data_IF_208256070723
#
_entry.id   IF_208256070723
#
_cell.length_a   1.000
_cell.length_b   1.000
_cell.length_c   1.000
_cell.angle_alpha   90.00
_cell.angle_beta   90.00
_cell.angle_gamma   90.00
#
_symmetry.space_group_name_H-M   'P 1'
#
loop_
_entity.id
_entity.type
_entity.pdbx_description
1 polymer ?
#
# COMPACT_ATOMS: atom_id res chain seq x y z
N UNK A 1 8.53 -30.33 7.62
CA UNK A 1 8.82 -31.89 7.55
C UNK A 1 7.73 -32.90 8.74
N UNK A 2 6.70 -33.66 7.89
CA UNK A 2 6.41 -34.55 9.38
C UNK A 2 5.62 -35.44 8.83
N UNK A 3 6.90 -36.10 8.51
CA UNK A 3 7.30 -37.82 7.93
C UNK A 3 6.84 -38.85 8.88
N UNK A 4 5.83 -39.92 8.71
CA UNK A 4 5.48 -40.67 9.70
C UNK A 4 5.49 -42.29 9.38
N UNK A 5 6.69 -42.84 9.87
CA UNK A 5 7.00 -43.93 9.39
C UNK A 5 5.89 -44.70 9.64
N UNK A 6 5.29 -45.01 10.25
CA UNK A 6 4.13 -45.88 10.95
C UNK A 6 3.04 -46.25 9.29
N UNK A 7 3.00 -44.83 8.61
CA UNK A 7 2.36 -44.17 7.74
C UNK A 7 2.88 -45.17 6.33
N UNK A 8 4.16 -45.12 5.99
CA UNK A 8 5.28 -45.56 4.87
C UNK A 8 5.39 -47.18 5.28
N UNK A 9 4.95 -47.57 6.26
CA UNK A 9 5.02 -49.05 6.39
C UNK A 9 4.04 -49.36 6.23
N UNK A 10 2.54 -49.02 6.65
CA UNK A 10 1.47 -48.94 6.21
C UNK A 10 1.57 -49.01 4.65
N UNK A 11 1.73 -47.97 3.61
CA UNK A 11 1.76 -47.82 2.24
C UNK A 11 2.58 -49.56 1.40
N UNK A 12 3.62 -49.68 2.22
CA UNK A 12 4.86 -50.41 1.66
C UNK A 12 3.65 -52.37 1.76
N UNK A 13 2.85 -52.54 2.77
CA UNK A 13 2.50 -53.21 3.08
C UNK A 13 1.14 -53.42 2.23
N UNK A 14 0.26 -52.69 2.07
CA UNK A 14 -0.37 -52.38 1.18
C UNK A 14 -0.06 -52.39 -0.44
N UNK A 15 1.19 -52.44 -0.75
CA UNK A 15 1.71 -52.45 -1.91
C UNK A 15 2.20 -53.53 -2.04
N UNK A 16 2.06 -54.79 -1.36
CA UNK A 16 2.83 -55.94 -1.45
C UNK A 16 4.22 -55.94 -1.78
N UNK A 17 5.20 -54.82 -1.36
CA UNK A 17 6.68 -54.21 -1.63
C UNK A 17 7.22 -54.99 -0.13
N UNK A 18 8.84 -55.15 -0.71
CA UNK A 18 9.46 -55.61 0.63
C UNK A 18 10.42 -54.33 0.85
N UNK A 19 11.03 -54.32 1.82
CA UNK A 19 11.92 -53.50 1.69
C UNK A 19 13.24 -53.61 1.05
N UNK A 20 13.30 -54.14 0.69
CA UNK A 20 14.75 -54.96 -0.46
C UNK A 20 14.13 -54.37 -1.93
N UNK A 21 13.16 -54.16 -2.38
CA UNK A 21 12.76 -53.62 -2.94
C UNK A 21 12.43 -52.13 -3.63
N UNK A 22 12.11 -51.44 -2.42
CA UNK A 22 11.86 -50.02 -2.04
C UNK A 22 13.78 -49.45 -2.08
N UNK A 23 14.43 -50.10 -1.34
CA UNK A 23 15.88 -49.91 -1.43
C UNK A 23 16.35 -49.89 -2.72
N UNK A 24 16.13 -50.88 -3.23
CA UNK A 24 16.51 -51.33 -4.85
C UNK A 24 16.00 -49.89 -5.80
N UNK A 25 14.94 -49.37 -6.04
CA UNK A 25 14.61 -48.37 -6.53
C UNK A 25 14.66 -47.47 -5.90
N UNK A 26 15.17 -46.51 -5.00
CA UNK A 26 15.35 -45.41 -4.36
C UNK A 26 16.77 -45.21 -4.68
N UNK A 27 17.77 -46.46 -4.97
CA UNK A 27 18.89 -46.32 -5.24
C UNK A 27 19.63 -46.01 -3.60
N UNK A 28 18.85 -46.89 -2.29
CA UNK A 28 19.59 -46.70 -1.14
C UNK A 28 19.92 -47.84 -0.94
N UNK A 29 20.63 -48.12 0.70
CA UNK A 29 20.80 -49.31 1.06
C UNK A 29 19.51 -49.30 1.46
N UNK A 30 19.55 -51.03 1.75
CA UNK A 30 18.61 -51.39 3.08
C UNK A 30 18.97 -50.80 4.26
N UNK A 31 19.94 -50.39 4.76
CA UNK A 31 19.91 -50.11 6.24
C UNK A 31 19.32 -48.74 6.19
N UNK A 32 19.62 -47.80 5.49
CA UNK A 32 19.11 -46.98 4.95
C UNK A 32 17.45 -46.80 4.83
N UNK A 33 16.88 -47.53 4.08
CA UNK A 33 15.23 -47.58 4.23
C UNK A 33 14.54 -48.16 5.69
N UNK A 34 16.03 -49.44 6.18
CA UNK A 34 15.31 -49.35 7.54
C UNK A 34 15.07 -48.63 8.32
N UNK A 35 16.25 -47.50 8.23
CA UNK A 35 16.18 -46.44 9.38
C UNK A 35 14.97 -45.23 9.29
N UNK A 36 13.93 -45.29 8.06
CA UNK A 36 13.48 -44.81 7.99
C UNK A 36 11.80 -45.59 8.40
N UNK A 37 11.95 -46.85 8.22
CA UNK A 37 10.65 -47.64 8.58
C UNK A 37 10.26 -47.95 9.89
N UNK A 38 11.48 -47.66 10.39
CA UNK A 38 11.50 -47.38 11.89
C UNK A 38 11.89 -46.43 13.10
N UNK A 39 11.76 -45.37 11.53
CA UNK A 39 12.10 -43.70 12.13
C UNK A 39 12.87 -43.16 13.25
N UNK A 40 14.14 -43.73 12.94
CA UNK A 40 15.33 -43.05 13.16
C UNK A 40 15.81 -42.12 12.52
N UNK A 41 15.99 -42.36 11.31
CA UNK A 41 16.28 -40.52 10.54
C UNK A 41 15.46 -40.95 9.45
N UNK A 42 14.08 -40.01 9.15
CA UNK A 42 13.54 -39.91 7.86
C UNK A 42 13.95 -39.83 6.78
N UNK A 43 13.41 -40.09 5.42
CA UNK A 43 13.68 -39.17 3.90
C UNK A 43 13.83 -38.13 3.82
N UNK A 44 14.69 -37.90 3.18
CA UNK A 44 14.65 -36.29 2.84
C UNK A 44 13.60 -36.09 1.76
N UNK A 45 12.99 -34.53 2.11
CA UNK A 45 12.10 -34.41 1.17
C UNK A 45 11.99 -34.45 -0.52
N UNK A 46 13.24 -34.43 -1.06
CA UNK A 46 14.01 -35.11 -2.08
C UNK A 46 13.61 -36.51 -2.64
N UNK A 47 13.83 -37.40 -1.27
CA UNK A 47 13.42 -38.88 -1.75
C UNK A 47 11.99 -39.40 -1.66
N UNK A 48 10.90 -38.43 -1.05
CA UNK A 48 9.59 -38.60 -0.90
C UNK A 48 8.64 -38.96 -2.02
N UNK A 49 8.96 -37.56 -3.10
CA UNK A 49 7.80 -38.12 -4.30
C UNK A 49 9.03 -39.51 -5.11
N UNK A 50 9.69 -39.41 -5.00
CA UNK A 50 10.62 -40.96 -5.89
C UNK A 50 9.93 -42.31 -5.01
N UNK A 51 9.89 -42.36 -3.34
CA UNK A 51 8.87 -43.10 -2.80
C UNK A 51 7.47 -43.49 -3.18
N UNK A 52 6.90 -42.51 -3.16
CA UNK A 52 5.79 -41.93 -3.64
C UNK A 52 5.23 -42.91 -4.95
N UNK A 53 5.86 -42.03 -5.90
CA UNK A 53 5.81 -43.34 -7.33
C UNK A 53 6.27 -44.68 -7.39
N UNK A 54 6.87 -45.10 -6.25
CA UNK A 54 7.53 -46.46 -6.71
C UNK A 54 6.45 -47.50 -5.66
N UNK A 55 5.62 -46.89 -5.05
CA UNK A 55 4.28 -47.21 -3.94
C UNK A 55 3.01 -46.85 -5.00
N UNK A 56 2.81 -46.20 -5.60
CA UNK A 56 1.85 -46.07 -6.22
C UNK A 56 0.72 -44.76 -5.90
N UNK A 57 1.49 -43.94 -4.79
CA UNK A 57 0.75 -43.46 -3.86
C UNK A 57 1.18 -41.90 -4.00
N UNK A 58 0.55 -40.78 -2.76
CA UNK A 58 1.13 -39.54 -2.83
C UNK A 58 1.85 -39.42 -1.84
N UNK A 59 3.29 -38.22 -1.56
CA UNK A 59 4.11 -38.47 -0.98
C UNK A 59 3.29 -37.73 0.60
N UNK A 60 2.00 -37.15 0.63
CA UNK A 60 1.18 -36.82 1.89
C UNK A 60 0.95 -37.56 2.46
N UNK A 61 0.71 -39.20 2.02
CA UNK A 61 0.56 -40.48 2.03
C UNK A 61 0.94 -41.02 3.63
N UNK A 62 3.05 -40.37 3.45
CA UNK A 62 3.58 -40.76 4.64
C UNK A 62 4.10 -39.44 5.06
N UNK A 63 3.62 -38.02 5.06
CA UNK A 63 4.42 -37.17 5.41
C UNK A 63 3.08 -35.75 5.05
N UNK A 64 2.02 -35.64 5.97
CA UNK A 64 1.04 -34.81 5.75
C UNK A 64 1.01 -33.66 5.26
N UNK A 65 2.70 -32.75 5.56
CA UNK A 65 2.86 -31.80 5.84
C UNK A 65 3.69 -31.44 4.22
N UNK A 66 3.83 -32.67 3.60
CA UNK A 66 4.53 -32.60 2.01
C UNK A 66 4.06 -31.61 1.85
N UNK A 67 4.53 -30.45 0.91
CA UNK A 67 4.37 -29.47 -0.16
C UNK A 67 5.43 -29.94 -1.10
N UNK A 68 5.04 -30.20 -2.50
CA UNK A 68 5.84 -30.99 -3.54
C UNK A 68 7.10 -28.98 -3.24
N UNK A 69 8.39 -29.98 -3.26
CA UNK A 69 9.33 -28.68 -3.51
C UNK A 69 9.66 -29.74 -5.09
N UNK A 70 8.61 -29.59 -5.95
CA UNK A 70 8.77 -29.90 -7.17
C UNK A 70 10.08 -28.89 -7.58
N UNK A 71 11.71 -29.84 -7.94
CA UNK A 71 12.23 -28.96 -8.61
C UNK A 71 11.92 -27.79 -10.06
N UNK A 72 10.78 -28.00 -10.64
CA UNK A 72 10.61 -26.60 -11.69
C UNK A 72 9.58 -25.97 -11.05
N UNK A 73 9.61 -25.19 -9.72
CA UNK A 73 9.18 -24.39 -9.20
C UNK A 73 9.57 -23.22 -9.35
N UNK A 74 9.19 -21.62 -9.91
CA UNK A 74 9.92 -20.71 -10.10
C UNK A 74 10.18 -20.19 -8.87
N UNK A 75 10.86 -19.88 -7.95
CA UNK A 75 10.99 -19.43 -6.82
C UNK A 75 10.61 -17.82 -6.65
N UNK A 76 9.51 -17.06 -6.24
CA UNK A 76 8.94 -15.66 -6.43
C UNK A 76 9.44 -15.11 -4.90
N UNK A 77 10.37 -14.40 -4.57
CA UNK A 77 10.91 -13.98 -3.45
C UNK A 77 10.39 -12.49 -3.59
N UNK A 78 9.22 -12.24 -3.40
CA UNK A 78 8.77 -10.85 -3.35
C UNK A 78 8.66 -10.07 -1.23
N UNK A 79 9.47 -9.25 -1.44
CA UNK A 79 9.21 -8.67 0.06
C UNK A 79 7.51 -8.43 0.24
N UNK A 80 6.50 -8.31 0.52
CA UNK A 80 4.91 -7.90 0.63
C UNK A 80 4.89 -6.66 1.81
N UNK A 81 3.87 -6.26 1.54
CA UNK A 81 3.65 -4.96 3.13
C UNK A 81 2.83 -5.97 4.36
N UNK A 82 3.11 -5.30 5.33
CA UNK A 82 1.93 -5.78 6.32
C UNK A 82 0.26 -5.68 6.03
N UNK A 83 -0.37 -4.70 5.10
CA UNK A 83 -1.45 -4.68 4.91
C UNK A 83 -1.55 -5.93 3.78
N UNK A 84 -0.64 -6.17 2.82
CA UNK A 84 -1.14 -7.43 1.86
C UNK A 84 -0.78 -9.19 2.84
N UNK A 85 -0.16 -9.14 3.68
CA UNK A 85 0.01 -10.16 4.97
C UNK A 85 -0.92 -10.20 5.61
N UNK A 86 -1.59 -9.22 5.79
CA UNK A 86 -2.59 -9.29 6.99
C UNK A 86 -3.91 -9.75 6.46
N UNK A 87 -4.10 -9.52 4.81
CA UNK A 87 -4.44 -9.53 4.06
C UNK A 87 -4.92 -11.01 3.76
N UNK A 88 -3.76 -11.77 2.92
CA UNK A 88 -3.66 -13.64 3.02
C UNK A 88 -4.12 -14.02 4.42
N UNK A 89 -4.02 -13.27 5.64
CA UNK A 89 -4.01 -14.14 6.83
C UNK A 89 -5.96 -14.29 7.11
N UNK A 90 -6.39 -13.13 7.01
CA UNK A 90 -7.63 -13.30 6.93
C UNK A 90 -8.53 -14.15 5.91
N UNK A 91 -7.74 -14.34 4.72
CA UNK A 91 -8.43 -14.83 4.05
C UNK A 91 -7.92 -16.38 3.84
N UNK A 92 -7.15 -16.95 4.37
CA UNK A 92 -6.61 -18.12 5.05
C UNK A 92 -7.69 -18.34 6.19
N UNK A 93 -7.94 -17.37 7.03
CA UNK A 93 -9.30 -17.85 8.12
C UNK A 93 -10.24 -17.98 7.40
N UNK A 94 -10.98 -17.11 6.57
CA UNK A 94 -12.15 -16.85 5.76
C UNK A 94 -12.79 -17.77 5.10
N UNK A 95 -11.55 -18.31 4.22
CA UNK A 95 -11.88 -19.23 3.33
C UNK A 95 -10.73 -20.69 2.97
N UNK A 96 -10.09 -20.62 4.16
CA UNK A 96 -9.23 -21.78 4.09
C UNK A 96 -8.16 -22.10 3.09
N UNK A 97 -7.54 -20.92 2.54
CA UNK A 97 -6.34 -20.43 1.26
C UNK A 97 -5.58 -20.19 1.74
N UNK A 98 -4.64 -20.88 1.26
CA UNK A 98 -3.13 -20.52 0.93
C UNK A 98 -2.41 -19.66 0.59
N UNK A 99 -1.34 -18.65 0.51
CA UNK A 99 -0.92 -17.80 0.17
C UNK A 99 -0.48 -17.95 -0.99
N UNK A 100 -0.28 -19.25 -1.40
CA UNK A 100 0.46 -20.13 -2.58
C UNK A 100 -0.78 -20.44 -4.09
N UNK A 101 -1.93 -20.44 -3.12
CA UNK A 101 -3.17 -20.33 -4.23
C UNK A 101 -4.00 -19.29 -4.42
N UNK A 102 -3.89 -18.16 -3.29
CA UNK A 102 -3.83 -16.92 -3.75
C UNK A 102 -2.99 -16.31 -4.89
N UNK A 103 -1.61 -16.69 -5.18
CA UNK A 103 -0.56 -16.24 -6.19
C UNK A 103 -0.28 -17.01 -7.28
N UNK A 104 -1.04 -18.15 -7.11
CA UNK A 104 -1.18 -18.61 -8.10
C UNK A 104 -2.64 -18.30 -9.18
N UNK A 105 -3.67 -17.82 -8.40
CA UNK A 105 -4.84 -17.65 -8.86
C UNK A 105 -4.50 -15.85 -8.73
N UNK A 106 -4.05 -15.04 -8.83
CA UNK A 106 -3.68 -13.68 -9.06
C UNK A 106 -3.51 -13.48 -10.48
N UNK A 107 -2.84 -13.98 -11.07
CA UNK A 107 -2.53 -13.63 -12.76
C UNK A 107 -4.11 -13.51 -13.21
N UNK A 108 -4.83 -14.79 -12.83
CA UNK A 108 -6.55 -14.76 -13.34
C UNK A 108 -7.49 -13.44 -12.89
N UNK A 109 -7.20 -13.49 -11.74
CA UNK A 109 -8.38 -12.26 -10.59
C UNK A 109 -7.32 -11.00 -11.43
N UNK A 110 -6.33 -10.82 -11.79
CA UNK A 110 -5.47 -9.53 -12.37
C UNK A 110 -6.06 -9.33 -13.74
N UNK A 111 -6.06 -10.41 -14.62
CA UNK A 111 -6.75 -10.21 -15.69
C UNK A 111 -7.91 -9.12 -16.25
N UNK A 112 -9.18 -10.35 -15.19
CA UNK A 112 -10.10 -10.18 -15.08
C UNK A 112 -10.26 -8.63 -14.92
N UNK A 113 -9.63 -7.98 -13.43
CA UNK A 113 -10.07 -6.46 -12.90
C UNK A 113 -9.29 -5.56 -14.34
N UNK A 114 -8.45 -5.87 -15.07
CA UNK A 114 -7.85 -5.00 -16.08
C UNK A 114 -8.35 -5.29 -17.12
N UNK A 115 -9.29 -6.32 -17.02
CA UNK A 115 -10.36 -5.96 -18.54
C UNK A 115 -11.20 -5.38 -18.09
N UNK A 116 -12.02 -5.00 -17.03
CA UNK A 116 -12.59 -4.26 -16.52
C UNK A 116 -12.09 -2.82 -16.40
N UNK A 117 -11.24 -2.66 -16.07
CA UNK A 117 -10.38 -1.03 -15.74
C UNK A 117 -10.13 -0.68 -16.90
N UNK A 118 -10.38 -1.49 -18.35
CA UNK A 118 -10.09 -1.02 -20.03
C UNK A 118 -11.56 -0.78 -20.00
N UNK A 119 -12.02 -1.05 -19.54
CA UNK A 119 -13.65 -0.99 -20.49
C UNK A 119 -14.08 0.40 -19.57
N UNK A 120 -14.25 0.53 -18.49
CA UNK A 120 -14.70 2.06 -17.64
C UNK A 120 -14.91 3.54 -18.36
N UNK A 121 -13.90 3.58 -19.43
CA UNK A 121 -14.04 5.24 -19.94
C UNK A 121 -15.99 4.78 -21.16
N UNK A 122 -15.44 3.93 -21.81
CA UNK A 122 -16.84 2.99 -22.38
C UNK A 122 -17.86 2.77 -21.84
N UNK A 123 -17.87 2.36 -20.65
CA UNK A 123 -18.92 2.17 -19.66
C UNK A 123 -19.38 3.49 -19.34
N UNK A 124 -18.64 4.45 -18.78
CA UNK A 124 -18.66 5.60 -18.68
C UNK A 124 -19.99 6.61 -19.87
N UNK A 125 -19.17 6.04 -20.86
CA UNK A 125 -19.65 6.89 -22.22
C UNK A 125 -21.11 5.97 -22.31
N UNK A 126 -21.41 4.96 -22.48
CA UNK A 126 -22.66 4.39 -22.50
C UNK A 126 -23.53 4.43 -21.38
N UNK A 127 -23.10 4.62 -20.12
CA UNK A 127 -24.45 5.16 -19.17
C UNK A 127 -24.87 6.51 -19.31
N UNK A 128 -24.01 7.19 -19.66
CA UNK A 128 -24.22 8.85 -20.02
C UNK A 128 -25.28 8.87 -20.75
N UNK A 129 -25.15 8.10 -22.45
CA UNK A 129 -25.67 7.95 -23.38
C UNK A 129 -27.02 7.69 -23.14
N UNK A 130 -26.97 6.67 -22.87
CA UNK A 130 -28.36 5.79 -22.19
C UNK A 130 -29.29 7.09 -21.41
N UNK A 131 -28.55 7.68 -20.20
CA UNK A 131 -29.29 8.94 -19.53
C UNK A 131 -29.64 9.71 -20.22
N UNK A 132 -28.65 10.00 -21.92
CA UNK A 132 -29.47 11.00 -22.28
C UNK A 132 -30.47 10.82 -23.05
N UNK A 133 -30.66 9.48 -23.55
CA UNK A 133 -31.59 8.69 -24.47
C UNK A 133 -33.18 8.93 -23.67
N UNK A 134 -32.88 8.57 -22.25
CA UNK A 134 -34.09 8.95 -21.19
C UNK A 134 -34.54 9.88 -20.96
N UNK A 135 -34.32 11.52 -21.97
CA UNK A 135 -34.27 12.63 -21.94
C UNK A 135 -33.69 13.56 -20.65
N UNK A 136 -32.88 12.82 -19.76
CA UNK A 136 -32.47 13.30 -18.69
C UNK A 136 -31.55 14.39 -18.70
N UNK A 137 -31.10 15.48 -18.63
CA UNK A 137 -30.13 16.61 -18.49
C UNK A 137 -28.97 16.02 -17.61
N UNK A 138 -27.84 15.58 -18.08
CA UNK A 138 -26.36 15.42 -17.43
C UNK A 138 -25.63 16.00 -17.97
N UNK A 139 -24.87 16.77 -16.81
CA UNK A 139 -23.50 17.18 -17.36
C UNK A 139 -22.62 16.13 -17.16
N UNK A 140 -21.81 15.77 -18.09
CA UNK A 140 -21.14 14.82 -18.50
C UNK A 140 -19.81 14.83 -17.44
N UNK A 141 -19.29 15.93 -17.37
CA UNK A 141 -18.11 16.17 -16.65
C UNK A 141 -18.76 17.48 -15.97
N UNK A 142 -18.00 18.04 -14.74
CA UNK A 142 -18.31 18.92 -13.66
C UNK A 142 -17.23 20.32 -14.06
N UNK A 143 -16.16 19.88 -14.54
CA UNK A 143 -15.26 20.66 -14.76
C UNK A 143 -14.34 19.91 -16.69
N UNK A 144 -14.12 21.46 -17.33
CA UNK A 144 -12.88 21.20 -18.23
C UNK A 144 -11.94 20.00 -17.94
N UNK A 145 -11.35 20.47 -16.52
CA UNK A 145 -11.02 19.26 -16.14
C UNK A 145 -10.69 17.96 -16.30
N UNK A 146 -11.65 17.74 -15.90
CA UNK A 146 -12.83 16.09 -15.89
C UNK A 146 -12.78 15.93 -17.52
N UNK A 147 -13.27 16.73 -18.31
CA UNK A 147 -13.48 16.57 -19.42
C UNK A 147 -12.46 16.15 -20.35
N UNK A 148 -10.62 16.88 -20.17
CA UNK A 148 -9.80 16.42 -20.50
C UNK A 148 -8.91 15.37 -19.61
N UNK A 149 -9.06 14.98 -18.58
CA UNK A 149 -8.62 13.63 -18.00
C UNK A 149 -9.63 12.70 -18.54
N UNK A 150 -11.24 12.98 -18.72
CA UNK A 150 -11.79 11.86 -19.56
C UNK A 150 -10.84 11.16 -20.29
N UNK A 151 -10.82 12.07 -22.01
CA UNK A 151 -10.07 11.58 -23.21
C UNK A 151 -8.88 10.56 -22.94
N UNK A 152 -8.20 11.43 -21.73
CA UNK A 152 -6.94 10.43 -21.17
C UNK A 152 -6.92 9.17 -20.87
N UNK A 153 -7.99 9.21 -20.11
CA UNK A 153 -9.01 7.69 -19.47
C UNK A 153 -9.04 6.54 -20.78
N UNK A 154 -9.42 7.50 -21.94
CA UNK A 154 -10.03 6.80 -23.00
C UNK A 154 -8.61 6.41 -24.07
N UNK A 155 -7.69 7.20 -24.00
CA UNK A 155 -6.65 7.05 -24.57
C UNK A 155 -5.65 5.43 -23.55
N UNK A 156 -5.48 6.19 -21.92
CA UNK A 156 -5.25 4.96 -21.60
C UNK A 156 -5.87 3.55 -21.82
N UNK A 157 -7.17 3.25 -22.20
CA UNK A 157 -7.53 2.41 -22.50
C UNK A 157 -7.17 1.66 -23.88
N UNK A 158 -7.47 2.18 -24.99
CA UNK A 158 -6.69 2.33 -26.52
C UNK A 158 -5.54 1.83 -25.76
N UNK A 159 -4.32 2.30 -25.55
CA UNK A 159 -2.97 1.76 -25.05
C UNK A 159 -2.92 0.76 -23.81
N UNK A 160 -3.77 0.06 -23.55
CA UNK A 160 -4.38 -1.39 -22.93
C UNK A 160 -3.39 -0.83 -20.85
N UNK A 161 -3.33 0.46 -20.84
CA UNK A 161 -2.43 1.14 -19.59
C UNK A 161 -3.91 1.02 -18.42
N UNK A 162 -4.11 -0.51 -17.89
CA UNK A 162 -5.06 -0.77 -17.07
C UNK A 162 -4.89 -0.17 -15.70
N UNK A 163 -3.97 0.53 -14.89
CA UNK A 163 -3.69 1.42 -14.22
C UNK A 163 -4.03 2.98 -14.21
N UNK A 164 -4.27 3.63 -15.60
CA UNK A 164 -4.62 4.47 -16.31
C UNK A 164 -3.30 5.44 -16.97
N UNK A 165 -3.58 6.76 -17.17
CA UNK A 165 -2.09 7.44 -17.75
C UNK A 165 -1.83 9.11 -16.79
N UNK A 166 -1.11 9.19 -16.00
CA UNK A 166 -0.84 10.39 -14.98
C UNK A 166 -0.93 11.68 -16.01
N UNK A 167 -1.96 12.39 -15.41
CA UNK A 167 -1.86 13.64 -16.57
C UNK A 167 -0.90 14.46 -16.99
N UNK A 168 -0.90 15.00 -18.18
CA UNK A 168 0.46 15.45 -18.69
C UNK A 168 0.03 17.11 -18.01
N UNK A 169 -0.82 17.65 -17.89
CA UNK A 169 -0.46 18.76 -16.87
C UNK A 169 -2.09 18.72 -15.82
N UNK A 170 -1.21 18.84 -14.36
CA UNK A 170 -1.81 18.65 -13.42
C UNK A 170 -2.89 19.46 -13.32
N UNK A 171 -2.59 21.25 -13.70
CA UNK A 171 -3.51 22.06 -13.87
C UNK A 171 -4.67 21.88 -14.62
N UNK A 172 -4.38 20.97 -15.75
CA UNK A 172 -5.57 20.86 -16.70
C UNK A 172 -6.02 19.35 -16.67
N UNK A 173 -5.69 18.68 -16.18
CA UNK A 173 -6.47 17.13 -16.40
C UNK A 173 -6.62 16.82 -14.58
N UNK A 174 -7.71 15.98 -14.87
CA UNK A 174 -8.34 15.05 -13.80
C UNK A 174 -8.15 13.52 -14.60
N UNK A 175 -7.13 13.08 -14.15
CA UNK A 175 -6.69 11.89 -14.68
C UNK A 175 -7.60 10.79 -13.47
N UNK A 176 -7.85 9.38 -13.84
CA UNK A 176 -8.48 8.88 -12.97
C UNK A 176 -7.54 7.52 -13.04
N UNK A 177 -7.14 6.52 -12.04
CA UNK A 177 -6.51 4.56 -12.51
C UNK A 177 -7.53 4.26 -12.36
N UNK A 178 -7.80 3.46 -13.16
CA UNK A 178 -8.76 2.90 -13.62
C UNK A 178 -9.06 1.45 -13.42
N UNK A 179 -7.74 0.65 -12.87
CA UNK A 179 -7.35 -0.74 -12.05
C UNK A 179 -8.73 -0.36 -10.82
N UNK A 180 -8.40 0.78 -10.07
CA UNK A 180 -8.85 1.24 -8.70
C UNK A 180 -10.42 1.04 -8.96
N UNK A 181 -10.35 2.09 -9.80
CA UNK A 181 -12.13 2.02 -10.45
C UNK A 181 -12.87 1.14 -10.59
N UNK A 182 -12.04 0.37 -11.54
CA UNK A 182 -13.05 -0.93 -11.72
C UNK A 182 -12.99 -2.07 -10.13
N UNK A 183 -12.01 -1.99 -9.69
CA UNK A 183 -12.10 -2.82 -8.09
C UNK A 183 -13.52 -2.49 -7.74
N UNK A 184 -13.44 -0.94 -7.37
CA UNK A 184 -14.57 -0.25 -6.76
C UNK A 184 -15.92 -0.29 -7.18
N UNK A 185 -16.33 -0.59 -8.27
CA UNK A 185 -17.34 -1.00 -9.45
C UNK A 185 -17.67 -2.62 -9.18
N UNK A 186 -16.59 -2.99 -8.58
CA UNK A 186 -17.02 -4.45 -8.63
C UNK A 186 -16.88 -5.00 -7.05
N UNK A 187 -16.71 -4.28 -6.43
CA UNK A 187 -17.05 -4.51 -5.04
C UNK A 187 -18.79 -3.48 -4.52
N UNK A 188 -19.21 -2.66 -5.54
CA UNK A 188 -20.31 -2.02 -4.82
C UNK A 188 -21.27 -2.96 -5.04
N UNK A 189 -21.55 -3.99 -5.61
CA UNK A 189 -22.78 -5.32 -5.43
C UNK A 189 -22.26 -5.83 -4.96
N UNK A 190 -21.10 -6.05 -3.81
CA UNK A 190 -20.60 -7.15 -2.59
C UNK A 190 -20.65 -6.43 -1.52
N UNK A 191 -20.46 -5.09 -1.38
CA UNK A 191 -20.03 -4.48 -0.01
C UNK A 191 -20.27 -4.57 1.18
N UNK A 192 -21.16 -5.53 1.54
CA UNK A 192 -21.46 -6.64 2.77
C UNK A 192 -20.35 -7.04 3.03
N UNK A 193 -19.72 -7.83 1.91
CA UNK A 193 -18.60 -8.99 2.14
C UNK A 193 -16.98 -8.20 1.72
N UNK A 194 -17.08 -7.55 1.02
CA UNK A 194 -15.68 -6.71 0.46
C UNK A 194 -15.95 -4.87 0.71
N UNK A 195 -14.45 -4.36 0.88
CA UNK A 195 -14.89 -2.97 0.91
C UNK A 195 -13.67 -2.56 0.17
N UNK A 196 -13.75 -1.42 -0.29
CA UNK A 196 -12.63 -0.51 -0.50
C UNK A 196 -13.02 1.10 0.09
N UNK A 197 -13.60 0.99 1.09
CA UNK A 197 -13.88 1.95 2.02
C UNK A 197 -12.94 2.65 2.83
N UNK A 198 -11.61 2.12 2.98
CA UNK A 198 -10.30 2.37 3.47
C UNK A 198 -9.14 2.24 2.71
N UNK A 199 -9.42 1.83 1.01
CA UNK A 199 -8.46 1.63 0.34
C UNK A 199 -8.02 2.46 0.15
N UNK A 200 -6.37 2.83 -0.04
CA UNK A 200 -5.42 3.82 -0.55
C UNK A 200 -5.77 4.31 -2.23
N UNK A 201 -6.40 4.91 -2.58
CA UNK A 201 -6.56 5.31 -3.70
C UNK A 201 -5.49 5.49 -4.57
N UNK A 202 -4.32 5.23 -5.68
CA UNK A 202 -3.19 5.13 -6.16
C UNK A 202 -3.26 5.98 -7.28
N UNK A 203 -1.99 7.11 -7.44
CA UNK A 203 -2.18 7.65 -8.39
C UNK A 203 -2.33 7.42 -9.91
N UNK A 204 -2.77 7.77 -11.07
CA UNK A 204 -3.31 7.48 -12.36
C UNK A 204 -1.75 6.73 -12.77
N UNK A 205 -1.74 5.60 -13.55
CA UNK A 205 -0.34 4.94 -13.59
C UNK A 205 0.41 3.87 -12.70
N UNK A 206 0.03 4.31 -11.70
CA UNK A 206 0.65 3.53 -10.46
C UNK A 206 -0.51 2.46 -10.01
N UNK A 207 0.43 0.99 -9.63
CA UNK A 207 0.14 -0.14 -9.36
C UNK A 207 -0.45 0.17 -8.00
N UNK A 208 -1.91 0.18 -7.43
CA UNK A 208 -2.85 -0.16 -6.65
C UNK A 208 -2.05 -1.03 -5.47
N UNK A 209 -1.84 -1.21 -4.27
CA UNK A 209 -1.84 -2.18 -3.61
C UNK A 209 -2.72 -2.67 -2.48
N UNK A 210 -2.22 -3.58 -1.79
CA UNK A 210 -3.74 -4.32 -0.56
C UNK A 210 -4.11 -2.97 0.70
N UNK A 211 -3.45 -2.02 0.76
CA UNK A 211 -3.77 -0.72 1.68
C UNK A 211 -5.08 -0.44 1.51
N UNK A 212 -5.70 -1.16 3.06
CA UNK A 212 -7.33 -0.35 3.42
C UNK A 212 -7.96 -1.34 2.50
N UNK A 213 -8.02 -2.16 1.53
CA UNK A 213 -8.54 -3.22 0.78
C UNK A 213 -9.36 -3.82 2.04
N UNK A 214 -10.86 -4.48 2.30
CA UNK A 214 -11.28 -5.27 3.46
C UNK A 214 -11.65 -6.26 2.49
N UNK A 215 -10.82 -7.48 2.84
CA UNK A 215 -10.82 -8.78 2.57
C UNK A 215 -12.18 -9.42 2.62
N UNK A 216 -12.67 -9.12 3.79
CA UNK A 216 -13.89 -9.74 4.57
C UNK A 216 -14.66 -8.72 5.65
N UNK A 217 -15.99 -8.33 5.53
CA UNK A 217 -16.14 -6.95 6.10
C UNK A 217 -16.91 -7.57 7.53
N UNK A 218 -17.57 -9.30 7.37
CA UNK A 218 -18.33 -9.62 8.54
C UNK A 218 -17.28 -10.27 9.36
N UNK A 219 -15.96 -10.60 9.07
CA UNK A 219 -15.23 -11.29 9.92
C UNK A 219 -14.36 -9.77 10.46
N UNK A 220 -14.16 -9.01 9.97
CA UNK A 220 -13.29 -7.91 10.82
C UNK A 220 -14.16 -6.94 11.52
N UNK A 221 -15.82 -7.21 10.87
CA UNK A 221 -16.75 -6.51 12.09
C UNK A 221 -16.47 -7.24 13.21
N UNK A 222 -17.08 -8.31 13.25
CA UNK A 222 -16.66 -9.34 14.54
C UNK A 222 -15.39 -9.75 15.50
N UNK A 223 -14.28 -9.25 14.86
CA UNK A 223 -13.03 -9.47 15.58
C UNK A 223 -12.35 -7.83 16.84
N UNK A 224 -13.31 -6.97 15.63
CA UNK A 224 -12.62 -5.73 15.76
C UNK A 224 -14.33 -5.15 17.14
N UNK A 225 -14.60 -6.07 16.72
CA UNK A 225 -16.46 -5.36 17.90
C UNK A 225 -16.70 -4.40 17.51
N UNK A 226 -16.96 -4.09 15.67
CA UNK A 226 -17.26 -3.19 14.79
C UNK A 226 -16.49 -1.84 14.90
N UNK A 227 -15.63 -1.77 15.63
CA UNK A 227 -14.05 -0.68 15.93
C UNK A 227 -13.66 -0.02 14.11
N UNK A 228 -14.18 0.81 13.71
CA UNK A 228 -13.51 0.74 12.54
C UNK A 228 -12.41 1.38 12.20
N UNK A 229 -11.83 2.10 13.32
CA UNK A 229 -10.14 2.25 13.54
C UNK A 229 -9.25 1.07 13.69
N UNK A 230 -9.48 0.35 14.05
CA UNK A 230 -9.07 -1.12 14.02
C UNK A 230 -9.02 -1.79 12.74
N UNK A 231 -10.42 -1.72 12.31
CA UNK A 231 -10.50 -2.46 10.74
C UNK A 231 -9.69 -1.43 9.87
N UNK A 232 -9.68 -0.41 10.18
CA UNK A 232 -8.73 0.84 9.15
C UNK A 232 -7.17 0.32 9.59
N UNK A 233 -6.59 0.66 10.81
CA UNK A 233 -5.30 0.13 10.82
C UNK A 233 -4.96 -1.43 10.90
N UNK A 234 -5.75 -2.60 10.75
CA UNK A 234 -5.90 -3.59 10.07
C UNK A 234 -5.11 -3.71 8.72
N UNK A 235 -5.87 -3.18 8.19
CA UNK A 235 -6.08 -3.02 6.52
C UNK A 235 -4.99 -2.64 6.02
N UNK A 236 -4.75 -0.68 6.61
CA UNK A 236 -3.01 -0.17 6.07
C UNK A 236 -2.01 -1.02 6.77
N UNK A 237 -2.30 -2.11 7.61
CA UNK A 237 -0.84 -2.64 8.08
C UNK A 237 -0.53 -1.90 9.11
N UNK A 238 -0.76 -1.50 10.23
CA UNK A 238 -0.22 -0.39 10.94
C UNK A 238 -0.31 -1.44 12.14
N UNK A 239 -1.40 -2.57 12.27
CA UNK A 239 -1.10 -4.08 13.23
C UNK A 239 -0.89 -4.84 12.25
N UNK A 240 0.04 -5.72 13.17
CA UNK A 240 0.39 -7.21 12.23
C UNK A 240 -0.65 -8.05 12.73
N UNK A 241 -1.63 -8.37 12.37
CA UNK A 241 -2.78 -8.83 12.34
C UNK A 241 -2.22 -10.86 13.16
N UNK A 242 -1.60 -11.20 12.09
CA UNK A 242 -0.75 -12.61 12.43
C UNK A 242 -0.26 -12.55 13.41
N UNK A 243 0.38 -11.72 14.46
CA UNK A 243 0.81 -11.24 15.63
C UNK A 243 -0.29 -11.76 16.76
N UNK A 244 -1.09 -10.38 16.69
CA UNK A 244 -2.32 -10.50 17.40
C UNK A 244 -3.06 -11.37 17.54
N UNK A 245 -3.19 -12.65 15.92
CA UNK A 245 -4.21 -13.86 16.39
C UNK A 245 -3.32 -14.73 16.99
N UNK A 246 -2.21 -15.03 16.40
CA UNK A 246 -1.02 -16.18 17.40
C UNK A 246 -1.18 -15.95 18.88
N UNK A 247 -1.28 -14.55 19.37
CA UNK A 247 -1.49 -14.49 20.64
C UNK A 247 -3.18 -14.16 21.13
N UNK A 248 -4.14 -14.36 20.73
CA UNK A 248 -5.60 -14.76 21.22
C UNK A 248 -5.47 -16.11 21.16
N UNK A 249 -4.93 -16.84 20.31
CA UNK A 249 -4.77 -18.31 20.35
C UNK A 249 -4.51 -18.72 21.39
N UNK A 250 -3.15 -18.28 21.55
CA UNK A 250 -2.47 -18.60 23.00
C UNK A 250 -3.12 -18.46 24.35
N UNK A 251 -3.95 -17.31 24.65
CA UNK A 251 -3.97 -16.54 25.62
C UNK A 251 -6.30 -17.68 26.52
N UNK A 252 -6.63 -18.50 24.91
CA UNK A 252 -7.37 -19.77 25.24
C UNK A 252 -8.61 -18.68 25.35
N UNK A 253 -8.68 -17.10 26.08
CA UNK A 253 -10.21 -16.46 26.63
C UNK A 253 -11.01 -16.12 24.77
N UNK A 254 -12.00 -17.36 24.20
CA UNK A 254 -11.86 -16.61 22.79
C UNK A 254 -13.73 -15.63 22.95
N UNK A 255 -12.75 -14.26 23.66
CA UNK A 255 -13.73 -13.18 23.54
C UNK A 255 -14.07 -12.16 22.47
N UNK A 256 -14.81 -11.16 22.10
CA UNK A 256 -14.40 -10.02 20.95
C UNK A 256 -13.44 -9.25 21.61
N UNK A 257 -13.90 -8.98 23.16
CA UNK A 257 -13.39 -7.95 24.18
C UNK A 257 -11.78 -8.69 24.49
N UNK A 258 -11.58 -9.59 24.39
CA UNK A 258 -10.05 -10.09 24.47
C UNK A 258 -9.43 -9.86 23.22
N UNK A 259 -10.02 -9.69 22.19
CA UNK A 259 -8.74 -9.60 20.84
C UNK A 259 -8.83 -8.14 20.76
N UNK A 260 -10.24 -7.31 20.51
CA UNK A 260 -10.28 -6.32 20.84
C UNK A 260 -8.59 -5.19 21.40
N UNK A 261 -8.78 -5.52 23.15
CA UNK A 261 -7.61 -5.46 23.85
C UNK A 261 -6.18 -5.42 23.29
N UNK A 262 -6.05 -6.78 22.52
CA UNK A 262 -4.57 -7.50 22.02
C UNK A 262 -4.73 -6.51 20.77
N UNK A 263 -4.95 -6.02 19.95
CA UNK A 263 -5.02 -4.90 18.95
C UNK A 263 -4.98 -3.71 19.23
N UNK A 264 -5.81 -3.25 20.11
CA UNK A 264 -5.64 -1.51 20.76
C UNK A 264 -4.06 -1.69 21.19
N UNK A 265 -3.87 -2.57 22.04
CA UNK A 265 -2.80 -2.24 22.96
C UNK A 265 -1.08 -2.65 21.68
N UNK A 266 -1.35 -3.40 20.28
CA UNK A 266 -0.53 -3.66 19.43
C UNK A 266 -0.29 -2.47 18.77
N UNK A 267 -2.14 -1.59 18.10
CA UNK A 267 -1.80 0.05 17.57
C UNK A 267 -0.89 1.13 18.47
N UNK A 268 -1.72 1.11 19.82
CA UNK A 268 -0.53 2.16 20.55
C UNK A 268 0.90 1.64 20.99
N UNK A 269 1.76 0.57 20.61
CA UNK A 269 2.71 0.41 20.54
C UNK A 269 3.33 0.93 19.18
N UNK A 270 2.55 0.44 17.85
CA UNK A 270 3.91 0.97 16.64
C UNK A 270 3.26 2.51 16.71
N UNK A 271 2.30 3.29 17.22
CA UNK A 271 1.91 4.52 17.27
C UNK A 271 2.94 5.19 18.48
N UNK A 272 3.32 4.69 19.45
CA UNK A 272 4.01 5.23 20.01
C UNK A 272 5.33 4.86 19.17
N UNK A 273 6.24 3.90 18.85
CA UNK A 273 7.19 3.58 18.10
C UNK A 273 7.13 4.69 17.03
N UNK A 274 6.30 4.91 16.39
CA UNK A 274 6.14 5.72 14.56
C UNK A 274 6.67 6.98 15.77
N UNK A 275 5.86 7.50 16.57
CA UNK A 275 5.98 9.34 17.59
C UNK A 275 7.26 9.01 17.35
N UNK A 276 7.97 7.93 18.26
CA UNK A 276 9.66 8.27 18.83
C UNK A 276 10.30 8.71 17.32
N UNK A 277 10.30 7.54 15.92
CA UNK A 277 10.89 7.76 14.77
C UNK A 277 10.59 8.72 14.17
N UNK A 278 9.55 9.52 14.28
CA UNK A 278 9.55 10.90 13.70
C UNK A 278 9.98 11.95 14.39
N UNK A 279 9.76 11.81 15.56
CA UNK A 279 10.74 13.01 16.52
C UNK A 279 12.58 12.54 16.72
N UNK A 280 12.85 11.53 16.29
CA UNK A 280 14.20 11.14 16.04
C UNK A 280 14.54 11.78 15.17
N UNK A 281 13.49 11.77 14.09
CA UNK A 281 13.63 11.99 13.01
C UNK A 281 14.20 13.57 12.27
N UNK A 282 12.79 14.22 13.50
CA UNK A 282 12.35 15.78 13.13
C UNK A 282 14.37 16.20 14.05
N UNK A 283 14.70 15.94 14.95
CA UNK A 283 16.15 15.85 14.99
C UNK A 283 17.39 15.82 14.54
N UNK A 284 17.11 14.81 13.76
CA UNK A 284 18.41 14.59 13.35
C UNK A 284 17.74 15.95 11.76
N UNK A 285 16.86 15.76 11.36
CA UNK A 285 16.49 16.85 10.42
C UNK A 285 16.71 18.46 10.73
N UNK A 286 16.25 18.81 11.20
CA UNK A 286 17.00 19.75 11.98
C UNK A 286 18.57 20.52 12.12
N UNK A 287 19.18 19.21 12.78
CA UNK A 287 20.76 19.53 12.66
C UNK A 287 21.08 19.81 11.24
N UNK A 288 20.60 18.96 10.40
CA UNK A 288 20.77 18.93 9.15
C UNK A 288 20.61 20.57 8.71
N UNK A 289 19.30 20.66 8.76
CA UNK A 289 18.77 22.60 8.59
C UNK A 289 20.00 23.16 9.17
N UNK A 290 20.37 23.34 10.28
CA UNK A 290 21.00 24.24 10.68
C UNK A 290 22.42 24.55 10.07
N UNK A 291 22.99 23.17 9.78
CA UNK A 291 24.47 23.10 9.19
C UNK A 291 24.16 23.74 7.39
N UNK A 292 23.13 23.65 6.85
CA UNK A 292 23.22 23.31 5.32
C UNK A 292 22.63 25.36 5.52
N UNK A 293 21.80 26.02 6.23
CA UNK A 293 21.84 27.12 6.43
C UNK A 293 23.10 27.70 6.45
N UNK A 294 23.99 27.58 7.28
CA UNK A 294 25.35 28.18 8.01
C UNK A 294 25.93 27.75 6.39
N UNK A 295 26.06 27.00 5.91
CA UNK A 295 26.76 26.94 4.30
C UNK A 295 26.21 27.78 3.44
N UNK A 296 24.69 27.36 3.34
CA UNK A 296 23.99 28.78 2.76
C UNK A 296 24.17 30.01 2.55
N UNK A 297 23.99 30.36 3.80
CA UNK A 297 24.65 31.68 4.57
C UNK A 297 26.02 32.24 3.95
N UNK A 298 27.30 31.70 4.57
CA UNK A 298 28.72 32.03 4.10
C UNK A 298 28.65 32.05 2.89
N UNK A 299 27.91 31.53 1.47
CA UNK A 299 28.08 31.51 0.40
C UNK A 299 27.23 32.54 -0.32
N UNK A 300 25.85 33.05 0.46
CA UNK A 300 24.47 33.80 -0.15
C UNK A 300 24.53 34.55 0.57
N UNK A 301 25.32 35.59 1.31
CA UNK A 301 25.07 36.20 2.75
C UNK A 301 23.32 36.63 2.32
N UNK A 302 23.12 37.60 1.26
CA UNK A 302 22.24 38.80 1.28
C UNK A 302 21.30 37.93 0.62
N UNK A 303 20.93 36.95 -0.41
CA UNK A 303 19.73 35.88 -0.43
C UNK A 303 19.70 34.97 0.56
N UNK A 304 19.95 34.78 1.51
CA UNK A 304 19.84 34.41 2.96
C UNK A 304 19.04 35.10 3.73
N UNK A 305 19.78 36.58 4.16
CA UNK A 305 19.14 37.52 4.78
C UNK A 305 17.68 38.12 4.02
N UNK A 306 17.33 38.00 2.50
CA UNK A 306 16.28 38.40 1.96
C UNK A 306 15.26 37.56 2.08
N UNK A 307 15.55 35.97 2.37
CA UNK A 307 14.60 34.98 2.34
C UNK A 307 13.80 34.57 4.21
N UNK A 308 14.98 35.23 4.97
CA UNK A 308 14.71 35.19 6.03
C UNK A 308 13.89 35.82 6.52
N UNK A 309 13.78 37.35 5.73
CA UNK A 309 12.89 38.66 5.99
C UNK A 309 11.79 38.27 5.38
N UNK A 310 11.51 37.51 3.92
CA UNK A 310 10.61 37.51 3.54
C UNK A 310 9.70 36.13 4.16
N UNK A 311 10.15 35.11 5.23
CA UNK A 311 9.46 34.70 5.83
C UNK A 311 9.11 35.13 6.74
N UNK A 312 9.54 36.21 7.71
CA UNK A 312 9.13 36.73 8.74
C UNK A 312 7.45 37.55 8.56
N UNK A 313 8.23 37.87 7.91
CA UNK A 313 6.67 38.80 7.03
C UNK A 313 5.48 38.83 6.27
N UNK A 314 6.23 37.78 5.56
CA UNK A 314 4.99 37.03 4.51
C UNK A 314 4.80 35.94 4.62
N UNK A 315 5.23 34.61 5.41
CA UNK A 315 5.18 33.27 5.40
C UNK A 315 3.80 33.26 6.68
N UNK A 316 3.22 31.75 6.57
CA UNK A 316 2.62 31.58 8.12
C UNK A 316 3.90 30.47 9.14
N UNK A 317 3.58 30.60 9.80
CA UNK A 317 4.47 30.11 11.18
C UNK A 317 5.00 28.72 11.29
N UNK A 318 6.28 28.65 11.83
CA UNK A 318 6.66 27.25 11.30
C UNK A 318 5.83 26.02 11.51
N UNK A 319 5.83 24.81 11.16
CA UNK A 319 4.51 23.86 11.14
C UNK A 319 3.29 24.03 10.61
N UNK A 320 2.91 25.55 10.15
CA UNK A 320 1.52 25.67 10.03
C UNK A 320 1.46 24.88 8.56
N UNK A 321 0.20 24.36 8.03
CA UNK A 321 0.41 23.31 6.79
C UNK A 321 -1.42 23.82 6.45
N UNK A 322 -1.71 24.08 4.97
CA UNK A 322 -3.27 24.13 4.19
C UNK A 322 -3.66 23.18 4.86
N UNK A 323 -5.11 23.15 5.18
CA UNK A 323 -6.48 22.43 5.64
C UNK A 323 -6.63 21.22 4.76
N UNK A 324 -6.04 21.25 3.26
CA UNK A 324 -6.20 20.34 2.72
C UNK A 324 -5.28 19.10 2.27
N UNK A 325 -3.99 19.19 3.08
CA UNK A 325 -2.83 18.57 3.21
C UNK A 325 -4.00 17.40 4.69
N UNK A 326 -3.65 16.22 4.36
CA UNK A 326 -3.97 15.20 5.34
C UNK A 326 -3.84 15.00 6.80
N UNK A 327 -3.38 14.74 7.51
CA UNK A 327 -2.75 15.03 9.23
C UNK A 327 -1.86 13.94 9.32
N UNK A 328 -1.72 13.01 8.36
CA UNK A 328 -0.46 12.00 8.07
C UNK A 328 0.57 12.63 7.37
N UNK A 329 0.37 13.34 6.57
CA UNK A 329 1.69 14.12 5.78
C UNK A 329 1.72 15.31 5.80
N UNK A 330 1.34 16.32 7.36
CA UNK A 330 1.63 17.14 7.81
C UNK A 330 2.49 16.72 9.11
N UNK A 331 2.07 14.92 9.36
CA UNK A 331 3.21 14.68 10.54
C UNK A 331 4.78 14.40 9.97
N UNK A 332 4.38 13.79 8.98
CA UNK A 332 5.57 13.46 7.98
C UNK A 332 6.43 14.75 7.61
N UNK A 333 6.13 15.94 7.16
CA UNK A 333 6.68 16.95 6.59
C UNK A 333 7.08 17.72 7.85
N UNK A 334 6.23 17.71 9.20
CA UNK A 334 6.90 18.86 10.41
C UNK A 334 7.88 17.43 10.73
N UNK A 335 7.95 15.81 10.58
CA UNK A 335 9.05 15.77 10.99
C UNK A 335 10.48 15.66 10.10
N UNK A 336 10.85 16.78 9.19
CA UNK A 336 11.31 16.70 7.96
C UNK A 336 11.74 18.57 7.83
N UNK A 337 11.85 19.12 8.54
CA UNK A 337 12.01 20.47 8.83
C UNK A 337 13.56 21.07 7.74
N UNK A 338 14.54 20.05 7.45
CA UNK A 338 15.44 20.07 6.32
C UNK A 338 14.93 20.32 4.61
N UNK A 339 13.30 20.47 5.11
CA UNK A 339 13.22 20.21 3.15
C UNK A 339 12.52 21.88 3.38
N UNK A 340 12.49 22.43 4.51
CA UNK A 340 12.26 24.19 4.54
C UNK A 340 10.44 24.05 4.20
N UNK A 341 9.84 23.49 4.05
CA UNK A 341 8.24 23.66 3.36
C UNK A 341 7.51 24.45 4.23
N UNK A 342 7.59 25.73 3.40
CA UNK A 342 7.02 27.35 3.63
C UNK A 342 6.44 27.50 2.73
N UNK A 343 4.98 28.17 3.45
CA UNK A 343 3.41 28.54 2.48
C UNK A 343 3.60 30.16 3.02
N UNK A 344 3.22 31.31 1.90
CA UNK A 344 3.03 32.38 1.86
C UNK A 344 1.66 32.64 2.54
N UNK A 345 1.41 33.53 3.42
CA UNK A 345 0.23 34.01 3.62
C UNK A 345 -0.48 35.14 2.79
N UNK A 346 -1.15 34.65 1.85
CA UNK A 346 -1.53 35.50 0.93
C UNK A 346 -2.35 37.29 2.04
N UNK A 347 -3.19 36.90 2.40
CA UNK A 347 -3.29 38.31 3.54
C UNK A 347 -2.29 38.89 4.13
N UNK A 348 -1.09 38.66 3.56
CA UNK A 348 0.28 39.30 3.99
C UNK A 348 0.66 40.46 2.97
N UNK A 349 0.30 40.08 2.21
CA UNK A 349 0.75 40.63 0.76
C UNK A 349 -0.03 41.68 0.66
N UNK A 350 0.88 42.58 -0.01
CA UNK A 350 0.46 44.08 -0.43
C UNK A 350 -0.50 44.19 -1.87
N UNK A 351 -0.35 43.14 -2.42
CA UNK A 351 -1.72 43.22 -3.64
C UNK A 351 -2.81 42.85 -2.93
N UNK A 352 -2.91 41.70 -2.12
CA UNK A 352 -4.08 41.66 -1.55
C UNK A 352 -4.72 42.46 -0.45
N UNK A 353 -3.89 43.14 0.47
CA UNK A 353 -4.03 44.35 1.24
C UNK A 353 -4.81 45.30 0.41
N UNK A 354 -3.92 45.91 -0.62
CA UNK A 354 -4.86 46.68 -1.31
C UNK A 354 -5.96 46.25 -2.72
N UNK A 355 -6.29 45.06 -2.58
CA UNK A 355 -7.81 44.70 -2.81
C UNK A 355 -8.90 44.67 -2.41
N UNK A 356 -8.01 44.17 -0.93
CA UNK A 356 -9.29 43.84 -0.03
C UNK A 356 -9.78 45.35 0.58
N UNK A 357 -8.47 46.71 0.78
CA UNK A 357 -8.99 48.05 1.20
C UNK A 357 -10.51 48.33 0.06
N UNK A 358 -9.75 48.19 -1.45
CA UNK A 358 -10.44 48.59 -2.31
C UNK A 358 -12.42 47.48 -2.45
N UNK A 359 -12.41 46.50 -2.02
CA UNK A 359 -13.32 45.74 -1.96
C UNK A 359 -14.15 46.17 -0.71
N UNK A 360 -13.74 46.80 0.17
CA UNK A 360 -14.71 47.27 1.19
C UNK A 360 -16.01 48.33 0.88
N UNK A 361 -15.55 48.98 -0.17
CA UNK A 361 -16.33 49.43 -0.83
C UNK A 361 -17.26 48.72 -2.24
N UNK A 362 -17.42 47.78 -1.73
CA UNK A 362 -18.73 46.90 -2.52
C UNK A 362 -18.40 45.72 -3.55
N UNK A 363 -16.99 46.01 -4.26
CA UNK A 363 -16.57 44.91 -5.30
C UNK A 363 -16.15 43.44 -4.75
N UNK A 364 -16.35 42.68 -5.41
CA UNK A 364 -15.35 41.38 -5.32
C UNK A 364 -13.72 41.64 -5.00
N UNK A 365 -13.28 40.60 -4.63
CA UNK A 365 -11.78 40.57 -4.51
C UNK A 365 -11.59 39.11 -5.57
N UNK A 366 -11.07 39.63 -6.16
CA UNK A 366 -10.23 38.91 -7.65
C UNK A 366 -8.66 38.80 -7.31
N UNK A 367 -8.07 37.97 -6.48
CA UNK A 367 -6.64 38.32 -6.03
C UNK A 367 -6.08 37.07 -6.41
N UNK A 368 -4.81 36.93 -7.16
CA UNK A 368 -3.97 35.96 -7.97
C UNK A 368 -2.40 36.47 -7.15
N UNK A 369 -2.31 35.54 -6.16
CA UNK A 369 -0.74 35.17 -4.88
C UNK A 369 0.03 35.47 -6.17
N UNK A 370 0.36 34.80 -7.17
CA UNK A 370 1.64 34.73 -7.95
C UNK A 370 1.70 35.69 -8.81
N UNK A 371 1.21 36.68 -8.58
CA UNK A 371 1.42 37.87 -9.99
C UNK A 371 2.02 38.93 -8.71
N UNK A 372 1.82 38.87 -7.37
CA UNK A 372 2.63 39.52 -6.43
C UNK A 372 4.25 39.51 -6.38
N UNK A 373 4.94 40.69 -6.26
CA UNK A 373 6.57 40.62 -7.31
C UNK A 373 7.15 39.79 -5.35
N UNK A 374 6.27 39.72 -4.06
CA UNK A 374 7.11 39.67 -2.60
C UNK A 374 7.12 37.67 -3.30
N UNK A 375 5.76 37.52 -3.93
CA UNK A 375 5.43 35.84 -4.22
C UNK A 375 6.63 35.37 -4.94
N UNK A 376 6.80 36.07 -6.33
CA UNK A 376 7.47 35.69 -7.26
C UNK A 376 8.81 35.70 -6.82
N UNK A 377 9.68 36.60 -5.49
CA UNK A 377 11.08 36.76 -5.03
C UNK A 377 10.64 35.44 -4.50
N UNK A 378 10.09 35.61 -3.82
CA UNK A 378 9.93 34.52 -2.26
C UNK A 378 10.23 32.54 -3.66
N UNK A 379 9.20 32.35 -4.69
CA UNK A 379 9.37 31.32 -5.31
C UNK A 379 10.73 31.02 -5.67
N UNK A 380 11.41 32.27 -6.39
CA UNK A 380 12.99 32.55 -7.16
C UNK A 380 13.89 31.83 -5.94
N UNK A 381 13.50 32.68 -4.85
CA UNK A 381 14.95 32.29 -3.55
C UNK A 381 14.41 30.75 -3.48
N UNK A 382 13.47 30.27 -3.10
CA UNK A 382 12.88 28.55 -3.06
C UNK A 382 14.02 27.95 -4.38
N UNK A 383 13.60 28.39 -5.57
CA UNK A 383 14.45 27.45 -6.53
C UNK A 383 15.73 26.99 -6.28
N UNK A 384 16.15 28.64 -6.05
CA UNK A 384 17.91 29.21 -6.04
C UNK A 384 18.16 27.90 -4.38
N UNK A 385 17.73 28.22 -3.50
CA UNK A 385 18.18 27.29 -1.96
C UNK A 385 18.20 26.23 -2.69
N UNK A 386 16.64 25.25 -3.39
CA UNK A 386 16.58 24.00 -3.75
C UNK A 386 18.01 23.81 -4.49
N UNK A 387 18.46 24.70 -5.29
CA UNK A 387 19.77 23.88 -5.92
C UNK A 387 20.86 24.02 -5.35
N UNK A 388 20.94 24.78 -4.52
CA UNK A 388 22.14 25.16 -3.27
C UNK A 388 22.07 23.51 -2.27
N UNK A 389 20.85 23.30 -1.85
CA UNK A 389 20.83 21.88 -1.22
C UNK A 389 21.36 21.03 -1.64
N UNK A 390 21.59 20.86 -3.03
CA UNK A 390 21.80 19.71 -3.77
C UNK A 390 23.62 19.68 -3.99
N UNK A 391 23.82 21.15 -3.88
CA UNK A 391 26.14 20.88 -3.84
C UNK A 391 26.10 20.67 -2.52
N UNK A 392 24.82 20.88 -1.87
CA UNK A 392 25.94 20.77 -0.23
C UNK A 392 25.01 19.08 0.25
N UNK A 393 24.48 18.35 -0.83
CA UNK A 393 24.29 17.30 -0.21
C UNK A 393 25.72 16.35 -1.16
N UNK A 394 25.93 17.17 -2.45
CA UNK A 394 27.35 15.76 -2.96
C UNK A 394 28.68 16.26 -2.61
N UNK A 395 29.14 17.56 -1.53
CA UNK A 395 30.10 17.77 -0.68
C UNK A 395 29.90 17.02 0.63
N UNK A 396 29.00 16.26 1.20
CA UNK A 396 28.72 15.93 2.27
C UNK A 396 28.84 14.29 1.79
N UNK A 397 29.27 13.95 0.88
CA UNK A 397 29.41 12.42 0.37
C UNK A 397 30.94 12.24 0.33
#
# INVERSE_FOLDING_TARGET
>A
MAFKAELLRTKLKEAGKSRSFLARQTGKTERTVSRWLNGGNPPKSKDLPRIAEVLGCKPQDFDPSFAEDGQDGISIGARVSVASHNAYEILSLSYGVTQRQIMELAPVLFSIVAAHALRVPDEDLAAFHATEDLGLYVQRHGSVREAQGFMRDQLAAKERKCFGLPPANIEEEETRNLFHLAVARLCRTIEANVSVQHMVRPDPGESPSAAGFIPDVPMLQALTGGDDRLIEAITKGQIRFAKCWAEFEKDGVRTVEAMVAILRRELEQTDSARRKALAKRRTESLAKLDAWRAFYEERHPDLAREYDEIVANYCHPDGWYPDWYGAELKEVLNANPYDEERHINDETLPGYKQKAAESENGARVFFLPFTDPIYQRFETLKFHRAGSKDQFREQAR
#
